data_IF_599815024211
#
_entry.id   IF_599815024211
#
_cell.length_a   1.000
_cell.length_b   1.000
_cell.length_c   1.000
_cell.angle_alpha   90.00
_cell.angle_beta   90.00
_cell.angle_gamma   90.00
#
_symmetry.space_group_name_H-M   'P 1'
#
loop_
_entity.id
_entity.type
_entity.pdbx_description
1 polymer ?
#
# COMPACT_ATOMS: atom_id res chain seq x y z
N UNK A 1 33.64 3.57 -38.21
CA UNK A 1 32.57 4.21 -38.38
C UNK A 1 31.13 3.42 -38.22
N UNK A 2 31.34 1.90 -39.21
CA UNK A 2 30.24 1.25 -39.26
C UNK A 2 30.62 0.05 -37.94
N UNK A 3 31.61 0.09 -37.30
CA UNK A 3 31.92 -0.44 -36.09
C UNK A 3 31.42 -0.06 -34.85
N UNK A 4 31.38 0.87 -34.95
CA UNK A 4 31.00 2.03 -33.27
C UNK A 4 28.99 1.98 -33.50
N UNK A 5 28.62 1.87 -34.96
CA UNK A 5 27.15 1.82 -35.22
C UNK A 5 26.32 0.47 -34.38
N UNK A 6 27.27 -0.43 -34.65
CA UNK A 6 26.65 -1.58 -34.60
C UNK A 6 27.22 -1.91 -32.87
N UNK A 7 27.89 -1.43 -32.20
CA UNK A 7 28.17 -1.63 -31.00
C UNK A 7 27.44 -0.76 -30.39
N UNK A 8 26.86 0.34 -30.48
CA UNK A 8 25.78 1.45 -30.32
C UNK A 8 24.33 0.43 -30.36
N UNK A 9 23.94 -0.24 -31.25
CA UNK A 9 22.77 -1.27 -31.63
C UNK A 9 22.84 -2.07 -30.49
N UNK A 10 24.19 -3.05 -30.53
CA UNK A 10 23.94 -4.53 -29.78
C UNK A 10 23.75 -3.48 -28.22
N UNK A 11 24.15 -2.25 -27.68
CA UNK A 11 23.69 -1.68 -26.69
C UNK A 11 22.43 -1.26 -25.90
N UNK A 12 21.69 -0.92 -27.49
CA UNK A 12 20.55 -0.66 -27.08
C UNK A 12 19.31 -1.60 -27.11
N UNK A 13 20.27 -2.93 -27.76
CA UNK A 13 19.22 -4.02 -28.01
C UNK A 13 19.14 -4.89 -26.20
N UNK A 14 20.85 -4.43 -26.00
CA UNK A 14 20.98 -4.91 -24.30
C UNK A 14 19.90 -4.33 -23.16
N UNK A 15 20.29 -3.25 -23.46
CA UNK A 15 19.61 -2.23 -22.67
C UNK A 15 17.63 -2.64 -22.48
N UNK A 16 17.31 -2.34 -23.82
CA UNK A 16 16.04 -2.83 -23.95
C UNK A 16 15.65 -4.21 -23.69
N UNK A 17 16.41 -5.77 -23.64
CA UNK A 17 16.04 -6.65 -23.40
C UNK A 17 16.17 -7.09 -21.66
N UNK A 18 17.13 -5.99 -21.01
CA UNK A 18 17.23 -5.67 -19.67
C UNK A 18 15.96 -5.50 -19.24
N UNK A 19 15.24 -4.55 -19.70
CA UNK A 19 14.50 -3.28 -19.38
C UNK A 19 12.87 -4.49 -18.83
N UNK A 20 12.48 -5.39 -20.33
CA UNK A 20 11.81 -6.04 -20.58
C UNK A 20 11.81 -6.96 -19.67
N UNK A 21 12.95 -7.64 -19.14
CA UNK A 21 13.31 -8.30 -18.12
C UNK A 21 12.60 -7.62 -16.47
N UNK A 22 13.01 -6.95 -16.25
CA UNK A 22 12.66 -6.36 -15.22
C UNK A 22 11.30 -5.65 -15.04
N UNK A 23 10.35 -5.23 -16.12
CA UNK A 23 9.36 -5.01 -16.12
C UNK A 23 8.71 -6.99 -15.92
N UNK A 24 8.93 -7.47 -16.64
CA UNK A 24 7.98 -8.72 -16.44
C UNK A 24 8.18 -9.54 -15.23
N UNK A 25 9.32 -9.45 -14.12
CA UNK A 25 9.55 -9.43 -13.12
C UNK A 25 8.12 -9.01 -12.12
N UNK A 26 8.67 -7.22 -12.33
CA UNK A 26 7.33 -6.53 -11.75
C UNK A 26 6.19 -7.04 -11.80
N UNK A 27 5.96 -7.16 -13.00
CA UNK A 27 4.34 -7.57 -13.72
C UNK A 27 3.90 -8.82 -12.39
N UNK A 28 4.91 -9.66 -13.10
CA UNK A 28 4.88 -10.91 -11.96
C UNK A 28 3.99 -10.81 -10.57
N UNK A 29 5.09 -9.84 -9.73
CA UNK A 29 5.47 -9.40 -8.23
C UNK A 29 4.02 -9.49 -8.19
N UNK A 30 3.32 -7.86 -9.15
CA UNK A 30 2.13 -7.13 -9.21
C UNK A 30 0.75 -7.92 -9.01
N UNK A 31 0.60 -9.48 -9.41
CA UNK A 31 -0.20 -10.03 -9.97
C UNK A 31 -0.26 -11.13 -8.69
N UNK A 32 0.64 -11.41 -7.59
CA UNK A 32 0.52 -12.13 -6.72
C UNK A 32 -1.08 -11.81 -5.46
N UNK A 33 -1.45 -12.25 -5.93
CA UNK A 33 -2.90 -12.68 -5.07
C UNK A 33 -2.40 -12.72 -3.25
N UNK A 34 -3.15 -11.37 -2.16
CA UNK A 34 -2.52 -12.03 -1.11
C UNK A 34 -3.26 -13.16 -0.63
N UNK A 35 -2.89 -13.77 0.65
CA UNK A 35 -3.11 -15.12 0.92
C UNK A 35 -4.96 -14.99 1.32
N UNK A 36 -5.75 -16.35 1.05
CA UNK A 36 -6.98 -16.15 0.99
C UNK A 36 -7.12 -16.52 2.43
N UNK A 37 -6.22 -17.26 2.99
CA UNK A 37 -6.37 -17.61 4.44
C UNK A 37 -6.04 -16.63 5.81
N UNK A 38 -5.54 -15.51 5.42
CA UNK A 38 -4.93 -14.65 6.18
C UNK A 38 -5.42 -13.84 7.06
N UNK A 39 -5.20 -14.24 8.35
CA UNK A 39 -6.21 -13.89 9.70
C UNK A 39 -5.81 -12.83 9.89
N UNK A 40 -5.23 -12.03 9.65
CA UNK A 40 -4.50 -10.62 10.18
C UNK A 40 -4.13 -10.01 8.86
N UNK A 41 -4.46 -8.69 8.66
CA UNK A 41 -4.50 -7.52 7.64
C UNK A 41 -3.48 -6.13 7.96
N UNK A 42 -2.49 -5.88 7.51
CA UNK A 42 -1.66 -4.90 8.45
C UNK A 42 -1.43 -3.52 7.19
N UNK A 43 -2.32 -2.32 7.48
CA UNK A 43 -2.37 -1.60 6.93
C UNK A 43 -1.34 -0.36 7.45
N UNK A 44 0.02 -0.05 6.52
CA UNK A 44 0.81 0.66 6.94
C UNK A 44 -0.09 2.69 6.38
N UNK A 45 0.50 2.76 7.63
CA UNK A 45 0.09 4.27 7.34
C UNK A 45 0.63 5.41 6.07
N UNK A 46 -0.36 6.37 5.83
CA UNK A 46 0.19 7.23 4.92
C UNK A 46 -0.37 8.53 5.52
N UNK A 47 0.29 9.83 5.10
CA UNK A 47 -0.01 11.30 5.34
C UNK A 47 -1.43 11.46 5.67
N UNK A 48 -2.07 12.03 6.67
CA UNK A 48 -3.17 12.74 6.95
C UNK A 48 -3.43 14.10 6.85
N UNK A 49 -4.70 14.73 6.49
CA UNK A 49 -4.64 16.28 5.76
C UNK A 49 -5.56 16.70 6.70
N UNK A 50 -5.89 17.80 7.00
CA UNK A 50 -6.37 18.60 7.59
C UNK A 50 -6.82 18.68 8.87
N UNK A 51 -7.87 19.55 9.56
CA UNK A 51 -8.24 19.22 11.06
C UNK A 51 -10.02 19.21 10.90
N UNK A 52 -10.19 18.40 11.63
CA UNK A 52 -10.13 17.58 11.26
C UNK A 52 -9.37 16.58 10.40
N UNK A 53 -8.71 15.64 11.25
CA UNK A 53 -7.61 14.97 10.15
C UNK A 53 -8.44 13.88 9.53
N UNK A 54 -8.26 13.59 7.96
CA UNK A 54 -8.81 13.03 7.11
C UNK A 54 -7.37 12.54 6.62
N UNK A 55 -7.79 10.78 5.65
CA UNK A 55 -6.63 10.21 5.04
C UNK A 55 -6.74 11.22 3.64
N UNK A 56 -5.25 10.96 3.51
CA UNK A 56 -4.64 11.40 2.14
C UNK A 56 -5.44 10.50 1.02
N UNK A 57 -5.14 10.96 -0.33
CA UNK A 57 -5.82 10.19 -1.56
C UNK A 57 -4.95 8.93 -1.38
N UNK A 58 -3.61 8.67 -1.04
CA UNK A 58 -3.03 7.19 -1.20
C UNK A 58 -3.24 6.53 0.06
N UNK A 59 -3.43 6.96 1.22
CA UNK A 59 -4.32 6.01 2.06
C UNK A 59 -5.23 5.99 2.04
N UNK A 60 -6.51 6.77 1.97
CA UNK A 60 -7.63 6.14 0.97
C UNK A 60 -7.81 4.97 0.62
N UNK A 61 -6.82 5.03 -0.44
CA UNK A 61 -6.99 3.82 -1.52
C UNK A 61 -6.68 2.72 -0.75
N UNK A 62 -5.82 2.52 0.06
CA UNK A 62 -5.12 1.71 0.95
C UNK A 62 -6.62 1.18 1.59
N UNK A 63 -6.75 1.74 2.64
CA UNK A 63 -8.38 1.50 3.44
C UNK A 63 -8.96 0.99 2.88
N UNK A 64 -9.71 1.41 1.58
CA UNK A 64 -10.79 1.00 0.36
C UNK A 64 -10.44 -0.49 0.08
N UNK A 65 -8.96 -0.58 -0.48
CA UNK A 65 -8.78 -2.35 -0.38
C UNK A 65 -9.09 -2.90 0.91
N UNK A 66 -8.91 -2.31 1.69
CA UNK A 66 -8.59 -3.45 3.20
C UNK A 66 -10.22 -3.79 3.57
N UNK A 67 -11.05 -2.51 3.21
CA UNK A 67 -12.73 -2.75 3.44
C UNK A 67 -12.61 -3.95 2.68
N UNK A 68 -12.73 -3.92 1.26
CA UNK A 68 -12.95 -4.71 0.75
C UNK A 68 -12.53 -6.30 0.76
N UNK A 69 -11.48 -6.38 1.47
CA UNK A 69 -10.83 -7.65 1.78
C UNK A 69 -11.53 -8.16 3.15
N UNK A 70 -12.22 -7.32 3.80
CA UNK A 70 -12.39 -7.54 5.35
C UNK A 70 -13.77 -7.97 5.23
N UNK A 71 -14.59 -7.32 4.49
CA UNK A 71 -15.99 -7.72 4.26
C UNK A 71 -16.14 -9.28 3.19
N UNK A 72 -14.78 -9.81 2.47
CA UNK A 72 -14.84 -10.82 2.24
C UNK A 72 -14.72 -11.84 3.30
N UNK A 73 -13.53 -11.58 3.95
CA UNK A 73 -13.25 -12.20 5.27
C UNK A 73 -13.60 -11.50 6.37
N UNK A 74 -14.63 -12.37 6.90
CA UNK A 74 -15.43 -11.87 8.39
C UNK A 74 -14.84 -11.97 9.45
N UNK A 75 -13.58 -13.33 9.28
CA UNK A 75 -13.04 -13.51 10.46
C UNK A 75 -11.54 -13.06 10.42
N UNK A 76 -11.05 -12.24 9.33
CA UNK A 76 -9.90 -11.58 9.64
C UNK A 76 -10.10 -10.49 10.42
N UNK A 77 -8.66 -10.07 11.40
CA UNK A 77 -8.36 -8.72 11.72
C UNK A 77 -7.60 -7.54 11.30
N UNK A 78 -7.87 -6.64 11.76
CA UNK A 78 -6.71 -5.46 11.20
C UNK A 78 -5.91 -4.80 12.14
N UNK A 79 -4.89 -4.73 11.95
CA UNK A 79 -4.07 -3.85 12.08
C UNK A 79 -3.41 -2.56 11.48
N UNK A 80 -3.75 -1.74 11.86
CA UNK A 80 -3.50 -0.23 11.76
C UNK A 80 -2.39 0.47 12.22
N UNK A 81 -1.24 0.93 11.36
CA UNK A 81 -0.05 1.07 12.15
C UNK A 81 0.27 2.85 11.12
N UNK A 82 0.67 3.80 12.32
CA UNK A 82 1.29 4.96 12.02
C UNK A 82 1.37 6.09 12.88
N UNK A 83 1.95 6.71 12.77
CA UNK A 83 2.33 7.72 14.13
C UNK A 83 1.61 8.93 13.55
N UNK A 84 2.22 9.96 14.78
CA UNK A 84 1.46 11.10 13.86
C UNK A 84 3.02 12.40 13.64
N UNK A 85 2.93 12.84 12.27
CA UNK A 85 3.55 13.77 11.73
C UNK A 85 3.89 15.19 12.20
N UNK A 86 4.37 15.90 12.14
CA UNK A 86 4.64 17.25 12.88
C UNK A 86 3.76 17.99 12.42
N UNK A 87 3.08 17.73 10.94
CA UNK A 87 1.85 18.77 10.29
C UNK A 87 1.08 17.87 10.17
N UNK A 88 0.09 17.33 10.93
CA UNK A 88 -0.72 16.48 11.41
C UNK A 88 -1.69 16.32 12.53
N UNK A 89 -2.62 16.68 12.76
CA UNK A 89 -3.33 16.63 13.69
C UNK A 89 -4.24 15.27 14.42
N UNK A 90 -3.71 14.62 14.20
CA UNK A 90 -3.90 13.24 14.87
C UNK A 90 -2.60 12.34 14.40
N UNK A 91 -2.81 10.93 14.68
CA UNK A 91 -2.10 9.96 14.40
C UNK A 91 -2.80 9.41 13.28
N UNK A 92 -1.66 8.74 12.00
CA UNK A 92 -2.31 8.42 11.05
C UNK A 92 -3.16 6.60 11.70
N UNK A 93 -2.85 6.27 12.43
CA UNK A 93 -3.69 4.90 12.89
C UNK A 93 -5.23 4.93 13.34
N UNK A 94 -5.64 6.42 14.44
CA UNK A 94 -6.34 7.32 14.89
C UNK A 94 -7.39 7.40 13.40
N UNK A 95 -6.74 8.00 12.36
CA UNK A 95 -7.62 8.43 11.31
C UNK A 95 -7.91 6.85 10.60
N UNK A 96 -7.22 6.14 10.35
CA UNK A 96 -7.80 4.93 9.74
C UNK A 96 -8.40 3.87 10.10
N UNK A 97 -8.34 4.01 11.86
CA UNK A 97 -9.57 3.42 12.36
C UNK A 97 -10.72 3.85 12.71
N UNK A 98 -10.71 4.88 12.62
CA UNK A 98 -12.22 6.13 12.08
C UNK A 98 -12.58 5.83 11.16
N UNK A 99 -11.72 5.51 9.70
CA UNK A 99 -12.22 5.21 8.75
C UNK A 99 -12.96 4.01 8.44
N UNK A 100 -12.37 2.97 8.81
CA UNK A 100 -12.31 1.70 9.00
C UNK A 100 -13.66 1.40 9.87
N UNK A 101 -14.32 2.39 10.66
CA UNK A 101 -15.39 1.79 11.21
C UNK A 101 -16.29 2.83 10.78
N UNK A 102 -16.37 3.83 10.01
CA UNK A 102 -17.41 4.38 9.49
C UNK A 102 -18.19 3.79 8.08
N UNK A 103 -16.99 2.81 7.86
CA UNK A 103 -16.97 1.72 5.97
C UNK A 103 -17.61 0.43 6.95
N UNK A 104 -18.12 0.51 8.14
CA UNK A 104 -18.63 -0.65 8.84
C UNK A 104 -17.85 -2.12 9.24
N UNK A 105 -16.59 -2.28 9.58
CA UNK A 105 -16.17 -2.79 10.30
C UNK A 105 -15.70 -2.26 11.30
N UNK A 106 -16.26 -3.55 12.11
CA UNK A 106 -16.66 -3.31 13.84
C UNK A 106 -15.09 -3.28 14.41
N UNK A 107 -15.58 -2.46 15.10
CA UNK A 107 -14.03 -1.86 15.96
C UNK A 107 -13.30 -3.26 16.51
N UNK A 108 -13.71 -3.85 17.23
CA UNK A 108 -12.93 -5.39 17.86
C UNK A 108 -11.92 -5.52 17.19
N UNK A 109 -12.46 -5.94 15.55
CA UNK A 109 -11.43 -5.91 14.54
C UNK A 109 -9.97 -5.30 14.35
N UNK A 110 -10.24 -4.17 14.83
CA UNK A 110 -9.33 -3.44 14.21
C UNK A 110 -7.84 -2.79 16.03
N UNK A 111 -6.86 -3.36 15.26
CA UNK A 111 -5.61 -2.88 16.74
C UNK A 111 -5.28 -1.70 16.19
N UNK A 112 -5.02 -0.94 17.09
CA UNK A 112 -3.74 0.44 16.48
C UNK A 112 -2.83 0.61 16.80
N UNK A 113 -1.58 0.58 15.91
CA UNK A 113 -0.25 1.10 16.92
C UNK A 113 0.11 2.04 16.24
N UNK A 114 0.38 3.24 17.59
CA UNK A 114 0.79 4.19 16.93
C UNK A 114 2.35 5.00 17.56
N UNK A 115 3.02 4.19 17.57
CA UNK A 115 4.21 4.34 17.80
C UNK A 115 5.64 4.21 16.76
N UNK A 116 4.94 3.97 15.30
CA UNK A 116 5.93 3.78 14.17
C UNK A 116 5.55 5.57 13.77
N UNK A 117 6.94 5.68 13.17
CA UNK A 117 7.71 6.82 12.72
C UNK A 117 7.41 6.91 11.25
#
# INVERSE_FOLDING_TARGET
>A
MRSLRKIVIILIIIGFMYLLIVAAFMFGGSRTKPSENADTVLILGAKVNGTPAVPSLVLQERLDAAVAYLNEYPKAKVIVSGGQGADESATEASVMEEYLVNEGIARKRIETETKSK
#
